data_IF_730805825960
#
_entry.id   IF_730805825960
#
_cell.length_a   1.000
_cell.length_b   1.000
_cell.length_c   1.000
_cell.angle_alpha   90.00
_cell.angle_beta   90.00
_cell.angle_gamma   90.00
#
_symmetry.space_group_name_H-M   'P 1'
#
loop_
_entity.id
_entity.type
_entity.pdbx_description
1 polymer ?
#
# COMPACT_ATOMS: atom_id res chain seq x y z
N UNK A 1 -1.04 -21.89 18.27
CA UNK A 1 -1.91 -20.66 18.73
C UNK A 1 -1.35 -19.34 18.40
N UNK A 2 0.40 -19.24 18.84
CA UNK A 2 1.02 -18.14 18.22
C UNK A 2 1.28 -17.17 17.20
N UNK A 3 1.11 -18.34 15.88
CA UNK A 3 0.88 -18.24 14.48
C UNK A 3 -0.52 -17.35 13.62
N UNK A 4 -1.23 -18.12 14.78
CA UNK A 4 -3.06 -17.80 14.39
C UNK A 4 -3.34 -15.76 14.98
N UNK A 5 -2.56 -15.96 16.06
CA UNK A 5 -2.49 -14.21 17.10
C UNK A 5 -1.59 -13.52 15.47
N UNK A 6 -0.80 -13.82 15.42
CA UNK A 6 0.52 -13.27 14.33
C UNK A 6 0.16 -12.63 12.99
N UNK A 7 -1.17 -14.17 12.21
CA UNK A 7 -1.53 -13.32 11.22
C UNK A 7 -3.15 -12.70 11.49
N UNK A 8 -3.90 -12.73 11.98
CA UNK A 8 -5.18 -12.19 12.86
C UNK A 8 -4.45 -10.30 12.92
N UNK A 9 -3.30 -10.53 13.27
CA UNK A 9 -2.96 -9.19 13.53
C UNK A 9 -2.22 -8.57 12.47
N UNK A 10 -1.70 -8.87 11.67
CA UNK A 10 -1.77 -8.56 10.18
C UNK A 10 -2.98 -8.18 8.90
N UNK A 11 -3.67 -9.51 9.49
CA UNK A 11 -4.90 -9.40 8.84
C UNK A 11 -6.00 -7.96 9.51
N UNK A 12 -5.88 -7.50 10.80
CA UNK A 12 -6.26 -6.02 11.75
C UNK A 12 -5.91 -5.17 11.14
N UNK A 13 -4.46 -5.40 10.76
CA UNK A 13 -3.74 -3.89 9.90
C UNK A 13 -3.90 -4.16 9.03
N UNK A 14 -3.66 -4.92 7.48
CA UNK A 14 -4.62 -4.15 6.48
C UNK A 14 -6.14 -3.96 6.56
N UNK A 15 -6.77 -4.41 7.21
CA UNK A 15 -8.13 -3.40 7.55
C UNK A 15 -7.98 -2.12 7.87
N UNK A 16 -6.80 -1.89 8.77
CA UNK A 16 -6.70 -0.63 9.23
C UNK A 16 -6.39 0.07 7.69
N UNK A 17 -5.44 -0.42 6.92
CA UNK A 17 -4.88 0.42 5.85
C UNK A 17 -5.73 0.54 4.85
N UNK A 18 -7.14 -0.46 4.82
CA UNK A 18 -8.17 -0.31 4.18
C UNK A 18 -9.27 0.52 4.24
N UNK A 19 -9.31 1.00 5.90
CA UNK A 19 -10.09 1.93 6.39
C UNK A 19 -10.72 3.04 5.99
N UNK A 20 -9.05 4.06 5.51
CA UNK A 20 -9.20 5.81 5.07
C UNK A 20 -9.75 5.57 3.75
N UNK A 21 -9.69 3.86 2.81
CA UNK A 21 -10.15 4.56 1.60
C UNK A 21 -11.81 4.27 1.57
N UNK A 22 -12.53 2.96 2.40
CA UNK A 22 -13.78 2.32 2.72
C UNK A 22 -14.21 3.64 3.18
N UNK A 23 -14.03 4.57 3.89
CA UNK A 23 -14.23 5.93 4.33
C UNK A 23 -14.52 7.11 3.37
N UNK A 24 -13.65 7.01 2.66
CA UNK A 24 -13.89 7.83 1.63
C UNK A 24 -14.87 7.39 -0.01
N UNK A 25 -14.90 6.48 -0.05
CA UNK A 25 -15.79 5.69 -0.86
C UNK A 25 -17.75 5.91 -0.05
N UNK A 26 -17.49 5.35 1.35
CA UNK A 26 -18.49 5.08 1.46
C UNK A 26 -18.95 6.67 1.79
N UNK A 27 -18.26 8.23 2.08
CA UNK A 27 -18.70 9.77 2.24
C UNK A 27 -19.31 9.57 0.86
N UNK A 28 -18.37 9.56 -0.09
CA UNK A 28 -19.02 9.95 -1.64
C UNK A 28 -19.82 9.49 -1.91
N UNK A 29 -20.82 7.61 -1.79
CA UNK A 29 -21.76 7.26 -2.02
C UNK A 29 -22.98 7.95 -1.07
N UNK A 30 -22.77 7.88 -0.27
CA UNK A 30 -23.74 8.12 0.80
C UNK A 30 -24.16 9.88 0.89
N UNK A 31 -23.13 10.89 0.58
CA UNK A 31 -23.66 12.27 0.82
C UNK A 31 -23.30 12.84 -0.79
N UNK A 32 -22.43 12.21 -1.59
CA UNK A 32 -22.44 13.19 -2.82
C UNK A 32 -23.25 12.62 -3.98
N UNK A 33 -22.59 11.06 -3.96
CA UNK A 33 -23.75 10.20 -5.10
C UNK A 33 -25.24 9.79 -4.45
N UNK A 34 -25.62 10.03 -3.40
CA UNK A 34 -26.79 9.48 -2.82
C UNK A 34 -26.93 8.56 -3.34
N UNK A 35 -26.68 6.89 -3.69
CA UNK A 35 -26.67 5.87 -3.87
C UNK A 35 -25.81 4.99 -3.20
N UNK A 36 -27.51 4.13 -2.34
CA UNK A 36 -26.48 2.71 -1.75
C UNK A 36 -25.77 1.88 -2.89
N UNK A 37 -25.03 0.86 -2.38
CA UNK A 37 -24.66 -0.05 -3.48
C UNK A 37 -25.79 -0.72 -3.21
N UNK A 38 -25.64 -1.10 -4.79
CA UNK A 38 -26.51 -2.27 -5.33
C UNK A 38 -26.44 -3.45 -4.37
N UNK A 39 -25.25 -4.07 -4.24
CA UNK A 39 -24.81 -5.38 -3.99
C UNK A 39 -23.26 -4.93 -2.83
N UNK A 40 -24.05 -4.68 -1.36
CA UNK A 40 -22.99 -4.83 -0.43
C UNK A 40 -22.35 -5.92 0.09
N UNK A 41 -23.08 -7.18 -0.43
CA UNK A 41 -22.11 -8.47 0.16
C UNK A 41 -21.14 -8.90 -0.93
N UNK A 42 -21.27 -8.36 -2.61
CA UNK A 42 -20.17 -8.72 -3.06
C UNK A 42 -19.41 -7.73 -2.40
N UNK A 43 -19.79 -6.63 -2.05
CA UNK A 43 -18.72 -5.44 -2.09
C UNK A 43 -17.77 -5.91 -0.52
N UNK A 44 -18.19 -6.28 0.30
CA UNK A 44 -18.47 -7.27 1.72
C UNK A 44 -17.30 -8.39 1.60
N UNK A 45 -17.20 -9.01 0.45
CA UNK A 45 -16.50 -9.94 -0.18
C UNK A 45 -15.44 -9.77 -1.12
N UNK A 46 -15.25 -9.08 -1.42
CA UNK A 46 -14.32 -8.56 -2.60
C UNK A 46 -13.21 -7.58 -1.54
N UNK A 47 -13.49 -6.91 -0.39
CA UNK A 47 -12.66 -6.84 0.60
C UNK A 47 -12.27 -7.56 1.43
N UNK A 48 -12.76 -8.28 1.37
CA UNK A 48 -12.05 -9.51 2.46
C UNK A 48 -11.16 -10.06 1.88
N UNK A 49 -11.48 -10.05 0.41
CA UNK A 49 -10.38 -10.92 -0.34
C UNK A 49 -8.82 -10.12 -0.46
N UNK A 50 -8.96 -8.54 -0.88
CA UNK A 50 -8.29 -7.73 -0.84
C UNK A 50 -8.12 -7.53 0.56
N UNK A 51 -8.03 -7.65 1.50
CA UNK A 51 -7.75 -7.41 3.15
C UNK A 51 -6.61 -8.82 3.33
N UNK A 52 -7.18 -10.24 2.76
CA UNK A 52 -6.30 -11.22 3.13
C UNK A 52 -4.98 -11.18 1.82
N UNK A 53 -5.32 -10.45 1.19
CA UNK A 53 -4.37 -10.56 -0.13
C UNK A 53 -2.98 -9.57 -0.03
N UNK A 54 -3.62 -8.73 0.56
CA UNK A 54 -2.51 -7.37 1.03
C UNK A 54 -1.70 -7.99 2.26
N UNK A 55 -2.33 -8.75 3.13
CA UNK A 55 -2.07 -9.00 4.67
C UNK A 55 -0.47 -9.95 3.95
N UNK A 56 -1.02 -10.78 3.11
CA UNK A 56 0.23 -11.78 2.45
C UNK A 56 1.11 -11.63 1.68
N UNK A 57 1.08 -10.54 0.73
CA UNK A 57 1.76 -9.54 0.09
C UNK A 57 2.44 -8.97 1.24
N UNK A 58 2.01 -8.35 2.14
CA UNK A 58 2.88 -7.22 3.26
C UNK A 58 3.96 -8.58 3.80
N UNK A 59 3.55 -9.50 4.61
CA UNK A 59 4.02 -10.57 4.80
C UNK A 59 5.52 -11.01 4.07
N UNK A 60 5.06 -11.26 2.69
CA UNK A 60 6.16 -11.78 1.22
C UNK A 60 6.91 -10.35 1.38
N UNK A 61 6.56 -9.16 1.40
CA UNK A 61 7.57 -8.62 1.22
C UNK A 61 8.70 -7.76 2.66
N UNK A 62 8.23 -8.51 3.81
CA UNK A 62 8.81 -8.24 4.97
C UNK A 62 9.93 -9.60 5.54
N UNK A 63 9.63 -10.81 4.66
CA UNK A 63 10.65 -11.93 4.49
C UNK A 63 11.40 -11.70 3.53
N UNK A 64 11.21 -11.59 2.72
CA UNK A 64 11.63 -11.22 1.30
C UNK A 64 12.28 -9.72 0.83
N UNK A 65 11.49 -9.07 0.73
CA UNK A 65 12.47 -7.03 -0.20
C UNK A 65 12.78 -6.50 0.68
N UNK A 66 12.38 -6.65 2.13
CA UNK A 66 12.09 -5.11 3.26
C UNK A 66 13.76 -5.61 3.70
N UNK A 67 14.22 -7.11 4.28
CA UNK A 67 15.29 -6.68 4.72
C UNK A 67 16.69 -6.80 3.12
N UNK A 68 16.12 -6.69 2.21
CA UNK A 68 17.42 -6.54 1.56
C UNK A 68 17.46 -4.50 1.78
N UNK A 69 16.60 -4.01 1.35
CA UNK A 69 16.72 -2.76 1.35
C UNK A 69 17.33 -1.99 2.99
N UNK A 70 16.90 -2.79 4.01
CA UNK A 70 16.89 -2.49 5.15
C UNK A 70 18.77 -2.59 5.58
N UNK A 71 19.05 -3.95 4.71
CA UNK A 71 20.36 -4.11 5.26
C UNK A 71 21.35 -2.99 4.28
N UNK A 72 20.98 -3.00 3.01
CA UNK A 72 21.54 -2.19 2.28
C UNK A 72 21.79 -0.37 2.62
N UNK A 73 20.74 0.10 3.04
CA UNK A 73 20.74 1.76 3.63
C UNK A 73 21.06 1.52 5.05
N UNK A 74 21.63 0.51 6.00
CA UNK A 74 22.20 0.52 6.81
C UNK A 74 23.98 0.52 6.77
N UNK A 75 24.38 -0.09 5.54
CA UNK A 75 25.58 -0.55 5.19
C UNK A 75 26.21 1.19 4.31
N UNK A 76 25.02 1.94 3.46
CA UNK A 76 25.53 2.84 3.30
C UNK A 76 25.32 4.04 4.38
N UNK A 77 24.45 3.81 5.30
CA UNK A 77 24.30 4.71 6.73
C UNK A 77 25.91 4.68 7.40
N UNK A 78 26.31 3.56 7.47
CA UNK A 78 27.57 2.65 8.35
C UNK A 78 28.69 3.42 7.31
N UNK A 79 29.08 3.36 6.64
CA UNK A 79 29.90 3.94 5.56
C UNK A 79 29.96 5.36 5.22
N UNK A 80 29.24 6.20 6.02
CA UNK A 80 29.50 7.81 5.90
C UNK A 80 28.82 8.50 4.40
N UNK A 81 28.16 7.41 3.71
CA UNK A 81 28.04 7.75 2.33
C UNK A 81 26.63 8.51 2.11
N UNK A 82 26.41 9.27 2.80
CA UNK A 82 25.01 10.69 2.77
C UNK A 82 24.39 10.40 1.51
N UNK A 83 25.63 10.41 0.22
CA UNK A 83 25.05 10.99 -1.35
C UNK A 83 24.29 9.62 -1.53
N UNK A 84 24.96 8.57 -1.40
CA UNK A 84 24.33 7.07 -1.38
C UNK A 84 23.24 6.84 -1.17
N UNK A 85 23.36 6.86 -0.39
CA UNK A 85 22.03 6.74 1.22
C UNK A 85 20.94 7.67 0.23
N UNK A 86 21.21 9.14 0.38
CA UNK A 86 19.94 9.95 -0.28
C UNK A 86 19.54 9.68 -1.77
N UNK A 87 20.77 9.24 -2.41
CA UNK A 87 20.43 8.74 -3.93
C UNK A 87 19.96 7.07 -4.29
N UNK A 88 20.11 6.66 -3.06
CA UNK A 88 19.35 5.40 -2.98
C UNK A 88 18.06 5.64 -2.50
N UNK A 89 17.08 6.31 -1.37
CA UNK A 89 16.32 6.93 -1.19
C UNK A 89 15.03 7.31 -1.91
N UNK A 90 16.31 8.61 -2.99
CA UNK A 90 15.98 9.09 -4.10
C UNK A 90 14.86 8.08 -5.10
N UNK A 91 15.93 7.07 -5.44
CA UNK A 91 15.38 6.43 -6.17
C UNK A 91 14.11 5.05 -6.42
N UNK A 92 14.24 4.63 -4.84
CA UNK A 92 12.99 4.10 -4.12
C UNK A 92 11.85 4.69 -4.04
N UNK A 93 11.66 5.93 -3.66
CA UNK A 93 10.63 6.76 -3.61
C UNK A 93 10.35 7.04 -5.15
N UNK A 94 11.14 7.37 -5.73
CA UNK A 94 10.73 7.84 -7.56
C UNK A 94 10.35 6.56 -7.74
N UNK A 95 11.10 5.27 -7.87
CA UNK A 95 10.67 4.44 -8.48
C UNK A 95 9.31 4.10 -7.73
N UNK A 96 8.50 3.87 -6.91
CA UNK A 96 6.93 3.83 -5.91
C UNK A 96 5.87 4.79 -6.83
N UNK A 97 6.36 6.24 -6.67
CA UNK A 97 5.85 6.51 -7.18
C UNK A 97 5.43 6.98 -8.57
N UNK A 98 6.05 6.48 -9.48
CA UNK A 98 6.11 6.25 -10.90
C UNK A 98 5.35 5.14 -11.24
N UNK A 99 5.24 3.62 -10.30
CA UNK A 99 4.70 2.85 -10.34
C UNK A 99 3.20 3.16 -9.71
N UNK A 100 2.57 3.98 -9.00
CA UNK A 100 1.56 4.11 -8.93
C UNK A 100 0.41 4.11 -9.57
N UNK A 101 -0.62 4.01 -10.08
CA UNK A 101 -1.66 3.96 -11.96
C UNK A 101 -1.84 5.55 -11.98
N UNK A 102 -2.41 6.01 -10.75
CA UNK A 102 -3.12 7.10 -10.70
C UNK A 102 -2.03 8.12 -11.10
N UNK A 103 -1.01 8.30 -10.30
CA UNK A 103 -0.25 9.71 -10.82
C UNK A 103 0.26 9.17 -12.64
N UNK A 104 0.83 7.98 -13.14
CA UNK A 104 0.67 7.83 -14.54
C UNK A 104 -0.82 8.44 -15.26
N UNK A 105 -1.63 7.84 -14.71
CA UNK A 105 -3.18 8.48 -15.67
C UNK A 105 -3.30 10.34 -15.60
N UNK A 106 -2.17 10.59 -14.21
CA UNK A 106 -2.38 12.36 -14.33
C UNK A 106 -1.01 12.59 -14.89
N UNK A 107 -0.06 11.61 -15.53
CA UNK A 107 1.22 12.69 -16.46
C UNK A 107 0.47 12.29 -17.48
N UNK A 108 -0.06 11.30 -17.99
CA UNK A 108 -1.29 11.07 -19.48
C UNK A 108 -1.76 12.50 -19.86
N UNK A 109 -2.95 12.79 -18.73
CA UNK A 109 -3.72 13.57 -18.64
C UNK A 109 -2.72 15.50 -19.12
N UNK A 110 -1.70 15.62 -18.29
CA UNK A 110 -1.20 16.99 -18.09
C UNK A 110 -0.14 17.08 -19.50
N UNK A 111 0.07 15.86 -20.23
CA UNK A 111 0.80 15.87 -21.60
C UNK A 111 0.00 16.25 -22.32
N UNK A 112 -1.31 16.10 -22.26
CA UNK A 112 -2.23 16.54 -23.39
C UNK A 112 -2.81 18.06 -23.50
N UNK A 113 -2.54 18.62 -22.70
CA UNK A 113 -2.32 20.36 -22.24
C UNK A 113 -1.52 20.71 -22.64
#
# INVERSE_FOLDING_TARGET
>A
MEQLKLFARMLRGSLSDLAPIIAVIAFFQIFILQQMPDDPVSIATGLFIVAVGLALFIQGLEVGIFPVGENLAQEFAKKGSALWLLLFAFLIGFSTTIAEPALIAIADKAAVI
#
